data_IF_804161103810
#
_entry.id   IF_804161103810
#
_cell.length_a   1.000
_cell.length_b   1.000
_cell.length_c   1.000
_cell.angle_alpha   90.00
_cell.angle_beta   90.00
_cell.angle_gamma   90.00
#
_symmetry.space_group_name_H-M   'P 1'
#
loop_
_entity.id
_entity.type
_entity.pdbx_description
1 polymer ?
#
# COMPACT_ATOMS: atom_id res chain seq x y z
N UNK A 1 8.49 9.12 1.68
CA UNK A 1 9.59 8.96 0.68
C UNK A 1 8.83 8.76 -0.39
N UNK A 2 9.33 9.48 -1.68
CA UNK A 2 8.84 9.92 -2.92
C UNK A 2 9.55 8.85 -3.54
N UNK A 3 11.05 8.31 -3.72
CA UNK A 3 11.86 7.29 -4.59
C UNK A 3 12.22 6.67 -3.15
N UNK A 4 11.94 5.31 -2.80
CA UNK A 4 12.58 4.42 -1.89
C UNK A 4 14.34 4.19 -1.91
N UNK A 5 14.32 3.75 -3.27
CA UNK A 5 15.51 3.19 -4.06
C UNK A 5 16.30 4.51 -3.42
N UNK A 6 16.53 5.38 -3.46
CA UNK A 6 17.40 6.54 -3.13
C UNK A 6 17.59 6.90 -1.50
N UNK A 7 16.63 6.03 -0.40
CA UNK A 7 16.94 6.44 0.18
C UNK A 7 18.02 6.01 1.00
N UNK A 8 19.02 5.38 0.77
CA UNK A 8 20.50 5.05 0.92
C UNK A 8 21.24 6.14 0.40
N UNK A 9 21.24 6.65 -0.86
CA UNK A 9 21.87 7.91 -1.59
C UNK A 9 21.72 9.28 -1.35
N UNK A 10 20.16 9.73 -0.29
CA UNK A 10 19.93 10.70 -0.25
C UNK A 10 20.50 11.33 1.16
N UNK A 11 21.42 10.71 2.11
CA UNK A 11 20.95 11.28 3.34
C UNK A 11 22.80 10.72 3.82
N UNK A 12 22.85 12.11 3.74
CA UNK A 12 24.75 12.40 4.37
C UNK A 12 25.51 11.65 5.81
N UNK A 13 23.49 11.20 6.62
CA UNK A 13 24.15 9.78 7.73
C UNK A 13 23.49 9.13 7.18
N UNK A 14 24.37 7.64 6.69
CA UNK A 14 24.67 6.58 6.63
C UNK A 14 23.84 5.43 7.87
N UNK A 15 22.44 5.53 7.59
CA UNK A 15 21.67 4.66 8.17
C UNK A 15 22.15 3.19 8.34
N UNK A 16 22.28 2.39 9.18
CA UNK A 16 22.47 0.85 9.38
C UNK A 16 21.50 0.34 8.05
N UNK A 17 21.82 -0.84 7.25
CA UNK A 17 21.32 -1.27 6.05
C UNK A 17 19.83 -1.37 7.22
N UNK A 18 19.87 -2.21 7.79
CA UNK A 18 18.69 -2.82 9.25
C UNK A 18 17.85 -1.95 9.67
N UNK A 19 18.40 -0.69 9.52
CA UNK A 19 17.50 0.16 10.46
C UNK A 19 16.79 1.36 8.99
N UNK A 20 17.23 1.19 7.94
CA UNK A 20 16.63 1.69 6.24
C UNK A 20 15.65 0.62 6.34
N UNK A 21 15.35 -0.60 6.15
CA UNK A 21 14.96 -1.80 5.71
C UNK A 21 13.79 -1.54 6.88
N UNK A 22 13.58 -1.65 8.32
CA UNK A 22 12.60 -1.33 9.48
C UNK A 22 11.56 0.11 9.43
N UNK A 23 12.71 1.08 8.77
CA UNK A 23 12.49 2.63 8.25
C UNK A 23 10.91 2.32 6.89
N UNK A 24 11.47 1.89 6.18
CA UNK A 24 10.63 1.26 4.91
C UNK A 24 9.26 0.90 5.39
N UNK A 25 9.62 -0.85 6.00
CA UNK A 25 8.60 -1.61 6.22
C UNK A 25 7.47 -0.97 6.85
N UNK A 26 8.18 0.13 7.92
CA UNK A 26 7.08 0.77 8.99
C UNK A 26 6.13 1.59 8.38
N UNK A 27 7.27 2.23 7.34
CA UNK A 27 6.35 3.49 6.45
C UNK A 27 5.46 3.07 5.39
N UNK A 28 5.51 1.96 5.11
CA UNK A 28 4.82 1.49 3.61
C UNK A 28 4.01 0.40 4.47
N UNK A 29 3.86 -0.26 5.70
CA UNK A 29 2.54 -0.86 6.55
C UNK A 29 1.75 -0.62 6.38
N UNK A 30 0.59 -1.01 6.56
CA UNK A 30 -0.92 -0.54 6.38
C UNK A 30 -1.64 -1.34 7.39
N UNK A 31 -2.51 -0.25 7.70
CA UNK A 31 -3.41 -0.94 8.87
C UNK A 31 -5.21 -1.43 8.11
N UNK A 32 -5.32 -3.27 8.44
CA UNK A 32 -6.34 -3.64 7.74
C UNK A 32 -7.77 -3.36 7.28
N UNK A 33 -8.20 -2.38 8.21
CA UNK A 33 -9.40 -1.79 8.41
C UNK A 33 -9.29 -0.81 7.77
N UNK A 34 -8.15 0.43 7.32
CA UNK A 34 -7.84 0.99 6.51
C UNK A 34 -7.80 0.60 4.86
N UNK A 35 -7.34 -0.10 4.54
CA UNK A 35 -6.90 -0.83 3.41
C UNK A 35 -7.95 -1.35 3.04
N UNK A 36 -9.20 -2.37 3.88
CA UNK A 36 -10.42 -2.72 3.33
C UNK A 36 -11.58 -1.49 2.63
N UNK A 37 -11.44 0.30 3.29
CA UNK A 37 -11.77 1.37 3.22
C UNK A 37 -11.36 1.54 2.07
N UNK A 38 -10.16 1.00 1.44
CA UNK A 38 -9.44 1.40 0.17
C UNK A 38 -9.95 0.31 -1.18
N UNK A 39 -10.38 -0.86 -1.04
CA UNK A 39 -10.97 -1.45 -1.53
C UNK A 39 -12.44 -1.47 -2.31
N UNK A 40 -12.46 -1.94 -3.52
CA UNK A 40 -13.67 -1.55 -4.67
C UNK A 40 -13.49 0.37 -5.44
N UNK A 41 -12.89 0.97 -4.64
CA UNK A 41 -12.77 2.41 -5.05
C UNK A 41 -11.70 2.34 -6.49
N UNK A 42 -11.58 3.62 -7.23
CA UNK A 42 -11.24 4.03 -8.06
C UNK A 42 -9.94 4.60 -7.61
N UNK A 43 -8.81 4.07 -7.20
CA UNK A 43 -7.48 4.42 -6.90
C UNK A 43 -6.95 5.79 -8.08
N UNK A 44 -7.64 5.80 -8.85
CA UNK A 44 -7.18 6.93 -10.08
C UNK A 44 -8.15 8.18 -10.04
N UNK A 45 -9.31 8.13 -9.33
CA UNK A 45 -10.42 9.23 -9.33
C UNK A 45 -10.48 9.74 -8.07
N UNK A 46 -10.08 9.48 -7.06
CA UNK A 46 -9.94 10.30 -5.76
C UNK A 46 -10.99 10.74 -4.84
N UNK A 47 -11.77 9.84 -5.13
CA UNK A 47 -13.13 9.43 -3.94
C UNK A 47 -12.95 8.84 -3.07
N UNK A 48 -11.86 8.87 -2.19
CA UNK A 48 -11.57 8.86 -0.86
C UNK A 48 -11.90 9.74 0.07
N UNK A 49 -12.88 9.70 0.52
CA UNK A 49 -12.71 10.74 1.71
C UNK A 49 -12.33 10.49 2.95
N UNK A 50 -11.13 11.01 3.09
CA UNK A 50 -10.34 10.14 3.99
C UNK A 50 -10.46 10.47 5.79
N UNK A 51 -11.86 11.52 5.70
CA UNK A 51 -12.50 12.11 6.90
C UNK A 51 -13.25 10.57 7.34
N UNK A 52 -14.16 10.58 6.30
CA UNK A 52 -15.20 8.85 6.46
C UNK A 52 -13.71 7.60 6.78
N UNK A 53 -13.08 7.45 6.11
CA UNK A 53 -12.10 6.70 6.41
C UNK A 53 -11.34 6.88 7.95
N UNK A 54 -10.91 8.14 8.23
CA UNK A 54 -11.03 8.30 9.57
C UNK A 54 -11.97 8.05 10.79
N UNK A 55 -13.12 8.35 10.28
CA UNK A 55 -14.45 8.05 11.00
C UNK A 55 -14.27 6.67 11.42
N UNK A 56 -14.55 5.83 10.29
CA UNK A 56 -15.27 4.61 10.46
C UNK A 56 -13.67 3.56 10.64
N UNK A 57 -12.56 4.10 10.63
CA UNK A 57 -11.29 3.17 10.99
C UNK A 57 -10.50 3.73 12.47
N UNK A 58 -10.61 4.63 13.02
CA UNK A 58 -10.37 5.56 14.25
C UNK A 58 -8.40 5.57 13.80
N UNK A 59 -8.52 5.51 12.71
CA UNK A 59 -7.12 5.54 12.32
C UNK A 59 -7.00 6.69 11.88
N UNK A 60 -5.29 7.84 12.51
CA UNK A 60 -5.39 9.07 12.07
C UNK A 60 -5.75 9.39 10.89
N UNK A 61 -5.90 10.46 10.44
CA UNK A 61 -5.97 10.78 9.23
C UNK A 61 -4.62 10.81 8.09
N UNK A 62 -3.69 11.64 8.72
CA UNK A 62 -2.36 11.41 7.83
C UNK A 62 -1.91 10.23 7.57
N UNK A 63 -2.16 8.92 8.64
CA UNK A 63 -1.58 7.45 8.49
C UNK A 63 -3.13 7.05 7.45
N UNK A 64 -3.82 7.58 7.43
CA UNK A 64 -4.73 6.98 6.04
C UNK A 64 -4.40 7.27 4.87
N UNK A 65 -3.75 8.91 4.97
CA UNK A 65 -3.36 9.71 3.79
C UNK A 65 -2.21 8.82 3.27
N UNK A 66 -1.15 8.77 4.13
CA UNK A 66 -0.09 7.59 3.90
C UNK A 66 0.18 6.80 3.14
N UNK A 67 -1.07 5.55 3.66
CA UNK A 67 -1.50 4.09 3.31
C UNK A 67 -2.03 4.47 1.99
N UNK A 68 -2.76 5.62 1.63
CA UNK A 68 -3.74 5.37 0.54
C UNK A 68 -2.11 6.21 -0.79
N UNK A 69 -1.47 6.77 -0.39
CA UNK A 69 -0.50 7.42 -1.31
C UNK A 69 0.72 6.28 -1.42
N UNK A 70 0.92 5.32 -0.63
CA UNK A 70 1.59 4.77 -0.95
C UNK A 70 0.86 3.20 -1.74
N UNK A 71 -0.16 2.86 -1.68
CA UNK A 71 -0.66 1.97 -2.32
C UNK A 71 -0.82 2.34 -3.83
N UNK A 72 -1.11 4.25 -3.84
CA UNK A 72 -1.55 4.59 -5.22
C UNK A 72 -0.05 4.63 -6.23
N UNK A 73 1.19 4.54 -5.31
CA UNK A 73 2.38 4.58 -6.05
C UNK A 73 3.01 3.31 -5.95
N UNK A 74 2.59 1.97 -5.72
CA UNK A 74 2.81 1.02 -5.91
C UNK A 74 2.39 0.14 -7.06
N UNK A 75 0.58 1.03 -7.02
CA UNK A 75 -0.42 0.47 -8.15
C UNK A 75 0.11 1.58 -9.49
N UNK A 76 0.51 2.61 -9.24
CA UNK A 76 1.04 3.82 -10.86
C UNK A 76 2.51 2.55 -11.33
N UNK A 77 3.79 2.23 -10.45
CA UNK A 77 4.33 1.78 -10.74
C UNK A 77 4.62 0.17 -11.21
N UNK A 78 3.28 -0.59 -10.75
CA UNK A 78 3.27 -1.59 -11.75
C UNK A 78 2.50 -1.69 -12.63
N UNK A 79 1.66 -0.40 -12.65
CA UNK A 79 0.72 -0.48 -13.74
C UNK A 79 1.52 -0.16 -15.19
N UNK A 80 2.58 1.03 -14.71
CA UNK A 80 3.69 1.50 -15.66
C UNK A 80 4.47 0.52 -16.64
N UNK A 81 4.69 -0.76 -15.55
CA UNK A 81 5.15 -1.90 -16.19
C UNK A 81 4.60 -2.78 -16.69
N UNK A 82 3.76 -2.41 -17.81
CA UNK A 82 2.96 -3.26 -18.70
C UNK A 82 3.34 -4.53 -18.95
N UNK A 83 4.59 -4.39 -19.54
CA UNK A 83 5.03 -6.40 -19.48
C UNK A 83 6.12 -6.28 -18.80
N UNK A 84 5.48 -7.12 -17.46
CA UNK A 84 5.93 -7.77 -16.31
C UNK A 84 6.67 -9.21 -17.07
N UNK A 85 8.05 -9.39 -17.26
CA UNK A 85 8.63 -10.80 -17.17
C UNK A 85 8.42 -11.46 -15.75
N UNK A 86 8.51 -10.57 -14.89
CA UNK A 86 8.85 -10.87 -13.72
C UNK A 86 7.67 -10.95 -12.51
N UNK A 87 7.15 -12.15 -11.18
CA UNK A 87 5.91 -11.87 -10.62
C UNK A 87 5.85 -10.36 -9.92
N UNK A 88 4.63 -9.97 -9.80
CA UNK A 88 4.52 -8.35 -9.39
C UNK A 88 5.29 -8.45 -7.95
N UNK A 89 4.89 -9.14 -7.25
CA UNK A 89 5.64 -9.75 -6.01
C UNK A 89 7.08 -8.63 -5.88
N UNK A 90 7.87 -9.82 -6.44
CA UNK A 90 9.42 -9.17 -6.88
C UNK A 90 9.51 -8.29 -7.28
N UNK A 91 8.54 -7.30 -8.51
CA UNK A 91 9.11 -6.13 -8.62
C UNK A 91 8.81 -5.34 -7.68
N UNK A 92 7.45 -5.59 -6.39
CA UNK A 92 7.08 -4.64 -5.49
C UNK A 92 8.90 -4.93 -4.43
N UNK A 93 9.12 -5.81 -4.29
CA UNK A 93 10.32 -6.07 -3.59
C UNK A 93 11.45 -5.16 -4.09
N UNK A 94 11.71 -5.40 -5.27
CA UNK A 94 12.98 -4.28 -5.59
C UNK A 94 13.10 -3.13 -5.64
N UNK A 95 12.05 -2.25 -6.02
CA UNK A 95 11.65 -1.07 -6.44
C UNK A 95 11.19 -0.57 -4.66
N UNK A 96 10.42 -0.70 -4.10
CA UNK A 96 10.37 -0.53 -2.83
C UNK A 96 11.04 -1.16 -1.66
N UNK A 97 12.30 -1.82 -1.63
CA UNK A 97 12.78 -2.57 -0.40
C UNK A 97 12.12 -3.13 0.45
N UNK A 98 11.22 -4.06 -0.18
CA UNK A 98 10.42 -4.28 1.13
C UNK A 98 10.24 -5.75 1.00
N UNK A 99 10.12 -6.71 2.59
CA UNK A 99 9.93 -7.96 2.62
C UNK A 99 8.89 -8.40 1.52
N UNK A 100 9.61 -9.58 1.54
CA UNK A 100 8.67 -11.00 0.81
C UNK A 100 7.08 -10.75 1.55
N UNK A 101 6.87 -10.35 2.89
CA UNK A 101 5.81 -10.64 3.17
C UNK A 101 4.98 -9.56 3.29
N UNK A 102 5.49 -7.96 3.00
CA UNK A 102 4.90 -6.81 2.81
C UNK A 102 4.31 -6.64 1.46
N UNK A 103 5.58 -7.24 0.47
CA UNK A 103 5.42 -7.19 -1.28
C UNK A 103 4.21 -8.04 -2.05
N UNK A 104 4.14 -9.16 -0.81
CA UNK A 104 2.84 -10.19 -0.88
C UNK A 104 2.14 -9.77 -0.78
N UNK A 105 1.48 -8.80 0.39
CA UNK A 105 0.36 -8.06 0.89
C UNK A 105 -0.19 -7.36 -0.11
N UNK A 106 0.91 -6.67 -0.40
CA UNK A 106 0.69 -5.23 -1.56
C UNK A 106 0.02 -6.03 -2.58
N UNK A 107 0.68 -7.35 -3.59
CA UNK A 107 0.61 -8.46 -4.45
C UNK A 107 -1.10 -8.42 -4.54
N UNK A 108 -1.14 -9.00 -3.44
CA UNK A 108 -2.99 -9.47 -3.24
C UNK A 108 -3.95 -8.09 -3.13
N UNK A 109 -3.56 -7.03 -2.72
CA UNK A 109 -3.91 -5.72 -2.71
C UNK A 109 -4.04 -5.12 -3.87
N UNK A 110 -3.25 -5.35 -4.74
CA UNK A 110 -3.24 -4.71 -5.82
C UNK A 110 -4.20 -5.37 -6.83
N UNK A 111 -4.66 -6.30 -7.03
CA UNK A 111 -4.83 -8.02 -7.55
C UNK A 111 -6.75 -7.67 -7.01
N UNK A 112 -6.94 -7.53 -5.49
CA UNK A 112 -8.57 -7.31 -5.30
C UNK A 112 -8.59 -5.74 -6.03
N UNK A 113 -7.93 -4.67 -5.84
CA UNK A 113 -8.24 -3.78 -6.50
C UNK A 113 -8.58 -3.73 -7.71
N UNK A 114 -7.32 -4.08 -8.70
CA UNK A 114 -7.63 -4.29 -10.12
C UNK A 114 -9.07 -5.11 -10.64
N UNK A 115 -9.16 -5.91 -9.84
CA UNK A 115 -10.80 -6.78 -10.44
C UNK A 115 -11.98 -6.35 -9.34
N UNK A 116 -11.87 -4.73 -8.82
CA UNK A 116 -12.87 -4.43 -8.40
C UNK A 116 -13.39 -5.19 -6.96
N UNK A 117 -12.97 -6.22 -6.32
CA UNK A 117 -13.64 -7.03 -5.23
C UNK A 117 -13.94 -5.85 -4.42
N UNK A 118 -15.18 -6.30 -3.80
CA UNK A 118 -16.20 -5.50 -2.84
C UNK A 118 -15.98 -6.20 -1.54
N UNK A 119 -15.20 -5.77 -0.49
CA UNK A 119 -15.14 -6.65 1.29
C UNK A 119 -16.41 -6.20 1.42
N UNK A 120 -17.44 -5.87 1.12
CA UNK A 120 -18.54 -5.82 1.80
C UNK A 120 -19.12 -6.22 3.42
N UNK A 121 -18.93 -5.70 4.44
CA UNK A 121 -19.00 -6.06 5.60
C UNK A 121 -20.42 -6.74 5.72
N UNK A 122 -21.30 -6.21 5.45
CA UNK A 122 -23.57 -6.01 5.85
C UNK A 122 -23.54 -7.70 4.90
N UNK A 123 -22.60 -8.19 4.46
CA UNK A 123 -22.88 -9.56 4.24
C UNK A 123 -22.77 -10.89 5.73
N UNK A 124 -21.62 -10.02 6.40
CA UNK A 124 -20.98 -10.88 7.18
C UNK A 124 -22.32 -10.80 8.79
N UNK A 125 -23.15 -10.09 8.90
CA UNK A 125 -24.59 -10.21 9.83
C UNK A 125 -25.40 -11.11 9.44
N UNK A 126 -25.62 -11.49 7.88
CA UNK A 126 -26.61 -12.19 7.88
C UNK A 126 -26.16 -13.96 8.21
N UNK A 127 -25.58 -13.84 8.96
CA UNK A 127 -25.07 -15.49 9.52
C UNK A 127 -24.95 -16.12 11.01
N UNK A 128 -25.80 -14.85 11.50
CA UNK A 128 -26.31 -15.23 13.16
C UNK A 128 -27.84 -16.04 13.19
#
# INVERSE_FOLDING_TARGET
>A
LKTPELLGEQMECHLEPSTEEMVLEAYYNFHPAVLREFLGLQLSRGRVSLDDVEEATRVPRQSCRRQYDNLRRVHEQVDEESDLDVPVCLEIQRKFRLSHALAWQYTCVLFLVKYRFNLDVKRRASWR
#
